data_IF_839363891940
#
_entry.id   IF_839363891940
#
_cell.length_a   1.000
_cell.length_b   1.000
_cell.length_c   1.000
_cell.angle_alpha   90.00
_cell.angle_beta   90.00
_cell.angle_gamma   90.00
#
_symmetry.space_group_name_H-M   'P 1'
#
loop_
_entity.id
_entity.type
_entity.pdbx_description
1 polymer ?
#
# COMPACT_ATOMS: atom_id res chain seq x y z
N UNK A 1 4.18 -56.58 19.64
CA UNK A 1 4.55 -55.37 19.99
C UNK A 1 3.61 -54.57 19.29
N UNK A 2 3.59 -53.52 20.94
CA UNK A 2 1.76 -52.92 20.73
C UNK A 2 2.21 -51.55 20.72
N UNK A 3 2.47 -50.65 20.11
CA UNK A 3 3.22 -49.48 19.51
C UNK A 3 2.09 -48.81 20.52
N UNK A 4 2.70 -47.77 21.78
CA UNK A 4 2.00 -47.20 22.98
C UNK A 4 1.32 -45.72 21.82
N UNK A 5 0.19 -44.81 22.00
CA UNK A 5 -0.23 -44.06 21.70
C UNK A 5 0.69 -42.34 21.58
N UNK A 6 1.38 -43.28 22.71
CA UNK A 6 2.36 -41.95 23.21
C UNK A 6 3.77 -41.87 22.63
N UNK A 7 4.15 -42.65 22.28
CA UNK A 7 5.45 -43.49 21.23
C UNK A 7 4.98 -42.76 20.03
N UNK A 8 3.66 -43.19 19.51
CA UNK A 8 3.62 -42.35 17.95
C UNK A 8 3.49 -40.77 18.13
N UNK A 9 2.82 -40.44 18.85
CA UNK A 9 2.70 -38.73 19.37
C UNK A 9 4.10 -38.04 19.61
N UNK A 10 5.17 -39.33 19.93
CA UNK A 10 6.19 -38.28 20.50
C UNK A 10 7.58 -38.61 18.97
N UNK A 11 7.22 -39.74 18.39
CA UNK A 11 7.85 -39.92 16.86
C UNK A 11 7.30 -38.58 16.01
N UNK A 12 6.02 -38.46 15.78
CA UNK A 12 5.47 -37.89 14.81
C UNK A 12 5.65 -36.45 15.45
N UNK A 13 5.58 -35.26 16.82
CA UNK A 13 6.70 -34.23 17.30
C UNK A 13 8.07 -34.39 16.67
N UNK A 14 9.02 -35.47 16.99
CA UNK A 14 10.15 -35.41 16.67
C UNK A 14 10.42 -35.13 14.92
N UNK A 15 9.93 -35.59 14.14
CA UNK A 15 9.89 -35.53 12.63
C UNK A 15 9.21 -34.21 12.29
N UNK A 16 7.94 -33.80 13.04
CA UNK A 16 7.98 -31.82 12.88
C UNK A 16 8.91 -30.91 12.93
N UNK A 17 9.59 -31.40 14.37
CA UNK A 17 10.62 -30.27 14.77
C UNK A 17 12.13 -30.59 14.14
N UNK A 18 12.48 -32.03 13.45
CA UNK A 18 13.39 -31.91 12.25
C UNK A 18 13.09 -31.44 11.11
N UNK A 19 12.01 -31.37 10.34
CA UNK A 19 11.53 -30.86 8.97
C UNK A 19 11.62 -29.50 9.23
N UNK A 20 10.83 -28.56 10.72
CA UNK A 20 11.47 -26.90 10.83
C UNK A 20 12.61 -26.83 11.10
N UNK A 21 13.21 -27.28 11.31
CA UNK A 21 15.31 -27.24 11.53
C UNK A 21 15.99 -27.45 10.04
N UNK A 22 15.07 -28.29 9.72
CA UNK A 22 15.55 -28.55 8.18
C UNK A 22 15.18 -27.15 7.04
N UNK A 23 13.89 -27.31 7.20
CA UNK A 23 13.72 -26.14 6.40
C UNK A 23 13.92 -24.78 6.79
N UNK A 24 14.43 -24.31 8.03
CA UNK A 24 14.56 -22.76 8.42
C UNK A 24 15.29 -22.25 7.47
N UNK A 25 16.94 -22.98 7.37
CA UNK A 25 17.71 -22.20 6.36
C UNK A 25 17.69 -21.81 4.99
N UNK A 26 16.25 -23.27 4.14
CA UNK A 26 15.85 -23.01 2.76
C UNK A 26 14.93 -21.91 2.90
N UNK A 27 14.45 -21.08 4.14
CA UNK A 27 13.48 -19.83 3.65
C UNK A 27 14.53 -18.81 3.62
N UNK A 28 15.45 -18.76 4.18
CA UNK A 28 16.73 -17.80 3.88
C UNK A 28 16.90 -17.60 2.58
N UNK A 29 17.27 -19.13 2.13
CA UNK A 29 18.02 -19.30 0.60
C UNK A 29 17.07 -18.79 -0.20
N UNK A 30 15.68 -19.21 0.31
CA UNK A 30 14.40 -18.86 -1.26
C UNK A 30 14.47 -17.14 -1.05
N UNK A 31 14.70 -16.74 0.17
CA UNK A 31 14.09 -14.79 -0.13
C UNK A 31 14.97 -14.48 -0.36
N UNK A 32 16.54 -15.13 -0.30
CA UNK A 32 17.84 -14.51 -1.45
C UNK A 32 18.03 -14.80 -2.43
N UNK A 33 17.36 -15.92 -3.40
CA UNK A 33 17.30 -16.17 -4.38
C UNK A 33 16.05 -15.85 -5.06
N UNK A 34 14.76 -15.32 -4.59
CA UNK A 34 13.91 -14.45 -5.20
C UNK A 34 14.78 -12.81 -5.35
N UNK A 35 15.39 -12.55 -4.09
CA UNK A 35 16.03 -10.84 -3.94
C UNK A 35 16.75 -10.76 -5.05
N UNK A 36 17.57 -12.13 -5.49
CA UNK A 36 18.64 -11.81 -7.15
C UNK A 36 18.21 -12.75 -7.75
N UNK A 37 17.19 -13.36 -8.19
CA UNK A 37 16.56 -13.44 -9.63
C UNK A 37 15.35 -12.49 -10.20
N UNK A 38 14.21 -11.82 -9.04
CA UNK A 38 14.24 -10.30 -9.15
C UNK A 38 15.19 -9.21 -8.88
N UNK A 39 16.04 -9.15 -10.08
CA UNK A 39 16.31 -7.84 -10.41
C UNK A 39 15.55 -6.62 -10.64
N UNK A 40 15.22 -6.11 -9.62
CA UNK A 40 14.19 -4.69 -9.49
C UNK A 40 15.41 -4.16 -10.90
N UNK A 41 14.63 -3.65 -12.22
CA UNK A 41 14.91 -2.89 -13.06
C UNK A 41 14.43 -1.48 -12.28
N UNK A 42 15.22 -0.48 -12.07
CA UNK A 42 15.17 0.73 -11.44
C UNK A 42 14.62 1.25 -12.19
N UNK A 43 12.78 1.15 -12.34
CA UNK A 43 11.90 2.36 -13.23
C UNK A 43 12.16 3.53 -12.88
N UNK A 44 12.37 4.49 -13.87
CA UNK A 44 12.56 5.89 -13.62
C UNK A 44 11.35 6.73 -12.63
N UNK A 45 10.21 5.37 -12.51
CA UNK A 45 9.00 5.73 -11.79
C UNK A 45 9.16 5.31 -10.66
N UNK A 46 10.26 4.65 -10.37
CA UNK A 46 10.22 4.08 -8.78
C UNK A 46 9.86 4.97 -7.36
N UNK A 47 8.55 4.81 -6.72
CA UNK A 47 8.34 5.58 -5.78
C UNK A 47 9.29 5.68 -4.70
N UNK A 48 10.19 6.72 -4.19
CA UNK A 48 11.37 7.01 -3.54
C UNK A 48 10.56 5.81 -2.13
N UNK A 49 11.34 4.83 -1.27
CA UNK A 49 10.37 4.31 0.07
C UNK A 49 10.93 5.70 1.41
N UNK A 50 9.53 5.63 1.93
CA UNK A 50 9.32 6.11 3.17
C UNK A 50 10.18 6.43 3.88
N UNK A 51 11.32 7.36 4.10
CA UNK A 51 11.96 7.59 5.03
C UNK A 51 11.83 8.63 6.24
N UNK A 52 11.29 8.15 7.37
CA UNK A 52 10.58 9.22 8.68
C UNK A 52 11.85 8.62 10.02
N UNK A 53 12.74 10.07 10.38
CA UNK A 53 13.85 10.27 10.90
C UNK A 53 13.58 10.03 12.48
N UNK A 54 13.97 9.32 12.91
CA UNK A 54 13.51 8.54 14.58
C UNK A 54 14.29 9.47 15.36
N UNK A 55 15.25 9.97 14.91
CA UNK A 55 15.51 11.05 15.56
C UNK A 55 14.78 12.26 15.89
N UNK A 56 14.09 12.70 15.01
CA UNK A 56 12.59 13.87 15.34
C UNK A 56 11.98 13.37 16.04
N UNK A 57 11.86 12.29 16.72
CA UNK A 57 10.86 11.73 17.49
C UNK A 57 11.18 12.53 19.35
N UNK A 58 12.18 12.91 19.21
CA UNK A 58 12.15 13.67 20.17
C UNK A 58 12.21 15.20 20.53
N UNK A 59 11.31 15.85 19.47
CA UNK A 59 11.70 17.10 19.06
C UNK A 59 9.71 16.72 18.14
N UNK A 60 9.03 16.94 19.06
CA UNK A 60 7.48 16.78 18.27
C UNK A 60 7.05 17.45 16.96
N UNK A 61 7.25 18.92 17.49
CA UNK A 61 7.02 20.06 16.44
C UNK A 61 7.67 19.32 14.84
N UNK A 62 8.98 18.98 15.15
CA UNK A 62 9.78 18.84 13.70
C UNK A 62 9.39 17.20 13.42
N UNK A 63 8.77 16.81 14.03
CA UNK A 63 8.71 14.96 13.56
C UNK A 63 6.99 15.19 13.31
N UNK A 64 6.24 16.32 13.48
CA UNK A 64 4.95 16.43 12.64
C UNK A 64 5.27 17.43 11.43
N UNK A 65 5.88 18.06 11.35
CA UNK A 65 6.35 18.88 10.02
C UNK A 65 7.10 17.93 9.15
N UNK A 66 7.58 17.07 9.39
CA UNK A 66 8.43 15.89 8.72
C UNK A 66 7.05 14.79 8.08
N UNK A 67 6.07 14.33 9.21
CA UNK A 67 4.77 13.70 8.86
C UNK A 67 4.00 14.67 7.65
N UNK A 68 3.82 16.14 8.34
CA UNK A 68 3.14 16.57 7.16
C UNK A 68 4.11 16.80 5.65
N UNK A 69 5.40 16.78 5.59
CA UNK A 69 5.65 16.97 4.18
C UNK A 69 5.49 15.75 3.55
N UNK A 70 5.62 14.34 4.25
CA UNK A 70 5.57 12.78 3.87
C UNK A 70 4.15 12.79 3.49
N UNK A 71 3.32 13.29 4.49
CA UNK A 71 1.35 13.31 3.81
C UNK A 71 1.23 13.71 2.50
N UNK A 72 2.03 15.40 1.97
CA UNK A 72 1.55 15.82 0.94
C UNK A 72 2.22 15.41 -0.08
N UNK A 73 3.30 14.64 -0.08
CA UNK A 73 3.84 13.34 -1.17
C UNK A 73 2.90 12.15 -1.28
N UNK A 74 2.19 11.55 -0.55
CA UNK A 74 1.55 10.49 -0.26
C UNK A 74 0.05 11.17 -1.26
N UNK A 75 -0.30 12.35 -0.77
CA UNK A 75 -1.50 13.15 -1.29
C UNK A 75 -1.68 13.04 -2.97
N UNK A 76 0.09 13.47 -3.33
CA UNK A 76 0.39 13.54 -4.82
C UNK A 76 0.37 12.32 -5.63
N UNK A 77 0.65 11.11 -5.06
CA UNK A 77 0.63 9.82 -5.73
C UNK A 77 -1.12 9.45 -5.41
N UNK A 78 -1.48 9.38 -4.39
CA UNK A 78 -3.30 9.26 -4.69
C UNK A 78 -3.54 9.90 -5.65
N UNK A 79 -3.65 11.47 -5.51
CA UNK A 79 -3.93 12.14 -6.86
C UNK A 79 -3.59 11.57 -8.25
N UNK A 80 -2.50 10.97 -8.87
CA UNK A 80 -1.91 10.70 -10.02
C UNK A 80 -3.04 9.16 -10.07
N UNK A 81 -2.63 8.24 -9.31
CA UNK A 81 -3.95 6.84 -9.23
C UNK A 81 -5.12 7.35 -9.26
N UNK A 82 -5.95 8.25 -8.80
CA UNK A 82 -7.49 8.65 -9.26
C UNK A 82 -7.22 9.46 -10.69
N UNK A 83 -6.36 10.36 -10.95
CA UNK A 83 -6.17 10.47 -12.54
C UNK A 83 -6.35 9.79 -13.58
N UNK A 84 -5.25 8.54 -13.11
CA UNK A 84 -5.05 7.31 -14.42
C UNK A 84 -6.21 6.84 -14.49
N UNK A 85 -7.05 6.36 -13.17
CA UNK A 85 -7.93 5.69 -13.32
C UNK A 85 -9.24 6.02 -14.30
N UNK A 86 -9.73 7.69 -13.92
CA UNK A 86 -10.55 8.31 -15.04
C UNK A 86 -10.17 8.89 -16.25
N UNK A 87 -8.82 8.17 -16.22
CA UNK A 87 -8.45 8.20 -17.77
C UNK A 87 -9.23 7.14 -18.47
N UNK A 88 -8.97 5.85 -17.86
CA UNK A 88 -9.17 4.42 -18.29
C UNK A 88 -10.69 4.26 -18.11
N UNK A 89 -11.62 5.35 -17.32
CA UNK A 89 -13.35 5.77 -17.18
C UNK A 89 -13.24 6.18 -18.69
N UNK A 90 -12.56 7.58 -19.47
CA UNK A 90 -12.88 8.23 -20.57
C UNK A 90 -12.42 7.45 -21.73
N UNK A 91 -10.93 6.74 -21.46
CA UNK A 91 -10.50 5.84 -22.46
C UNK A 91 -10.21 4.41 -21.92
N UNK A 92 -11.30 3.55 -22.53
CA UNK A 92 -10.96 1.79 -21.50
C UNK A 92 -10.01 1.39 -22.08
N UNK A 93 -9.52 2.11 -23.81
CA UNK A 93 -8.30 0.96 -24.61
C UNK A 93 -6.99 1.16 -23.78
N UNK A 94 -6.85 2.20 -22.86
CA UNK A 94 -5.66 2.30 -22.49
C UNK A 94 -5.38 1.55 -21.00
N UNK A 95 -4.29 0.74 -21.32
CA UNK A 95 -4.45 0.53 -19.64
C UNK A 95 -3.10 1.11 -18.92
N UNK A 96 -3.53 1.43 -17.52
CA UNK A 96 -2.89 2.39 -16.88
C UNK A 96 -2.53 1.03 -15.42
N UNK A 97 -3.68 -0.27 -15.42
CA UNK A 97 -3.49 -0.77 -13.78
C UNK A 97 -2.71 -1.28 -13.70
N UNK A 98 -1.01 -1.26 -14.04
CA UNK A 98 0.12 -1.88 -13.64
C UNK A 98 0.78 -0.77 -12.53
N UNK A 99 0.53 0.83 -13.10
CA UNK A 99 1.08 1.55 -12.67
C UNK A 99 0.44 2.26 -11.34
N UNK A 100 -1.42 1.97 -11.71
CA UNK A 100 -2.28 2.48 -10.32
C UNK A 100 -1.67 1.44 -9.52
N UNK A 101 -1.93 0.32 -9.55
CA UNK A 101 -0.90 -1.26 -8.57
C UNK A 101 0.22 -0.61 -7.46
N UNK A 102 0.83 -0.37 -8.47
CA UNK A 102 2.38 0.03 -7.84
C UNK A 102 2.12 1.99 -6.96
N UNK A 103 1.23 2.45 -7.29
CA UNK A 103 0.77 3.39 -6.87
C UNK A 103 0.19 3.42 -5.44
N UNK A 104 -0.75 2.11 -5.39
CA UNK A 104 -1.39 1.58 -4.11
C UNK A 104 -0.39 0.77 -3.29
N UNK A 105 0.02 -0.03 -3.58
CA UNK A 105 1.24 -0.63 -3.27
C UNK A 105 2.28 0.22 -2.34
N UNK A 106 2.78 1.80 -3.18
CA UNK A 106 3.26 2.79 -2.39
C UNK A 106 2.32 3.61 -1.38
N UNK A 107 1.09 3.30 -1.55
CA UNK A 107 -0.34 4.12 -0.52
C UNK A 107 0.38 3.29 0.81
N UNK A 108 -0.06 1.84 0.58
CA UNK A 108 0.02 1.31 1.63
C UNK A 108 1.25 1.19 2.57
N UNK A 109 2.57 0.90 2.09
CA UNK A 109 4.04 1.38 2.93
C UNK A 109 4.37 2.80 3.50
N UNK A 110 3.42 3.95 2.56
CA UNK A 110 3.28 5.13 3.14
C UNK A 110 2.42 5.26 4.52
N UNK A 111 0.97 4.44 4.42
CA UNK A 111 -0.13 4.42 5.50
C UNK A 111 1.32 3.46 7.04
N UNK A 112 1.51 2.35 6.98
CA UNK A 112 2.44 1.97 7.62
C UNK A 112 3.41 2.62 8.26
N UNK A 113 4.73 3.06 7.38
CA UNK A 113 5.29 3.88 7.99
C UNK A 113 5.28 4.98 8.88
N UNK A 114 4.24 5.81 7.98
CA UNK A 114 3.77 7.43 8.86
C UNK A 114 2.79 6.90 10.10
N UNK A 115 2.01 5.91 10.03
CA UNK A 115 1.47 5.76 10.92
C UNK A 115 1.94 4.53 12.33
N UNK A 116 3.27 3.69 12.39
CA UNK A 116 3.62 3.80 12.80
C UNK A 116 4.93 4.78 13.45
N UNK A 117 5.08 5.63 13.03
CA UNK A 117 6.01 7.02 13.14
C UNK A 117 4.84 7.91 14.19
N UNK A 118 3.89 8.21 13.78
CA UNK A 118 2.97 8.72 14.83
C UNK A 118 2.39 8.32 15.66
N UNK A 119 2.22 6.75 16.22
CA UNK A 119 1.68 6.22 17.29
C UNK A 119 3.17 6.38 17.70
N UNK A 120 4.48 6.11 17.62
CA UNK A 120 6.06 6.22 18.24
C UNK A 120 5.70 7.91 18.89
N UNK A 121 5.40 8.38 18.14
CA UNK A 121 5.26 10.30 18.72
C UNK A 121 4.24 10.56 19.80
N UNK A 122 2.99 9.58 20.03
CA UNK A 122 2.38 9.78 21.02
C UNK A 122 3.03 9.25 22.25
N UNK A 123 4.00 8.25 22.05
CA UNK A 123 4.73 8.46 23.39
C UNK A 123 5.33 9.53 23.89
N UNK A 124 5.25 10.53 23.17
CA UNK A 124 6.41 12.03 23.38
C UNK A 124 5.78 12.66 24.57
N UNK A 125 6.25 13.59 25.19
CA UNK A 125 5.45 14.66 25.38
C UNK A 125 5.10 15.62 24.66
N UNK A 126 4.10 15.63 24.42
CA UNK A 126 3.43 16.96 23.33
C UNK A 126 2.60 17.44 23.67
N UNK A 127 2.26 19.07 23.40
CA UNK A 127 1.27 20.00 23.43
C UNK A 127 -0.51 19.23 22.97
N UNK A 128 -1.06 19.70 23.55
CA UNK A 128 -2.84 19.58 22.94
C UNK A 128 -2.87 19.71 21.58
N UNK A 129 -2.61 20.32 21.06
CA UNK A 129 -2.42 21.01 19.74
C UNK A 129 -1.90 19.87 18.81
N UNK A 130 -0.33 19.62 19.38
CA UNK A 130 0.35 18.17 18.56
C UNK A 130 -0.34 17.20 18.71
N UNK A 131 -0.99 16.67 19.92
CA UNK A 131 -2.30 15.24 19.77
C UNK A 131 -3.29 15.69 18.57
N UNK A 132 -4.19 16.84 19.05
CA UNK A 132 -4.81 17.32 17.45
C UNK A 132 -4.31 16.70 16.50
N UNK A 133 -3.47 17.46 15.60
CA UNK A 133 -1.84 17.22 14.62
C UNK A 133 -2.19 15.73 14.66
N UNK A 134 -1.76 15.09 15.69
CA UNK A 134 -1.33 13.23 14.99
C UNK A 134 -2.72 13.01 15.18
N UNK A 135 -3.55 13.06 15.43
CA UNK A 135 -5.17 12.82 14.96
C UNK A 135 -5.42 13.30 13.84
N UNK A 136 -5.59 14.30 13.08
CA UNK A 136 -5.83 14.71 11.69
C UNK A 136 -4.88 13.68 10.97
N UNK A 137 -3.58 13.90 11.10
CA UNK A 137 -2.85 12.74 10.10
C UNK A 137 -3.07 11.90 10.28
N UNK A 138 -3.27 10.88 11.09
CA UNK A 138 -3.63 9.35 11.25
C UNK A 138 -4.87 9.11 10.65
N UNK A 139 -6.23 10.38 10.47
CA UNK A 139 -7.55 10.22 9.57
C UNK A 139 -6.99 10.32 8.09
N UNK A 140 -5.64 11.49 7.95
CA UNK A 140 -5.96 11.97 6.48
C UNK A 140 -4.87 10.63 5.66
N UNK A 141 -3.88 9.81 6.39
CA UNK A 141 -3.27 9.10 5.51
C UNK A 141 -4.55 7.65 5.91
N UNK A 142 -5.32 7.36 6.02
CA UNK A 142 -6.22 6.35 6.06
C UNK A 142 -7.04 6.67 5.18
N UNK A 143 -7.67 7.78 4.99
CA UNK A 143 -8.16 8.77 3.71
C UNK A 143 -8.17 8.25 2.24
N UNK A 144 -6.31 9.22 2.25
CA UNK A 144 -5.53 8.81 1.50
C UNK A 144 -5.24 7.21 0.63
N UNK A 145 -5.14 6.25 1.50
CA UNK A 145 -4.93 4.90 0.98
C UNK A 145 -5.77 4.65 0.41
N UNK A 146 -7.55 4.86 1.52
CA UNK A 146 -8.81 4.51 1.05
C UNK A 146 -9.12 4.72 -0.57
N UNK A 147 -8.77 6.22 -0.88
CA UNK A 147 -8.69 7.03 -1.97
C UNK A 147 -8.09 6.39 -2.97
N UNK A 148 -6.68 5.58 -2.87
CA UNK A 148 -6.07 5.00 -4.26
C UNK A 148 -6.77 3.92 -4.25
N UNK A 149 -6.94 2.63 -3.15
CA UNK A 149 -7.46 1.54 -3.40
C UNK A 149 -8.96 1.61 -4.16
N UNK A 150 -9.94 2.64 -4.38
CA UNK A 150 -10.91 2.52 -4.86
C UNK A 150 -10.47 3.29 -6.25
N UNK A 151 -9.23 3.84 -6.44
CA UNK A 151 -9.02 4.31 -7.46
C UNK A 151 -8.78 2.67 -8.82
N UNK A 152 -7.67 2.42 -8.15
CA UNK A 152 -7.45 0.80 -8.54
C UNK A 152 -8.91 0.00 -9.15
N UNK A 153 -9.90 -0.21 -8.02
CA UNK A 153 -11.05 -0.41 -8.14
C UNK A 153 -11.83 -0.26 -9.38
N UNK A 154 -11.60 1.35 -9.45
CA UNK A 154 -12.03 1.87 -11.10
C UNK A 154 -11.60 1.54 -12.24
N UNK A 155 -10.21 1.21 -11.81
CA UNK A 155 -9.67 1.22 -12.86
C UNK A 155 -9.67 -0.14 -13.56
N UNK A 156 -9.54 -1.00 -12.58
CA UNK A 156 -10.05 -2.91 -13.40
C UNK A 156 -11.78 -3.00 -13.36
N UNK A 157 -12.67 -2.42 -12.68
CA UNK A 157 -14.12 -2.03 -13.20
C UNK A 157 -14.46 -1.27 -14.61
N UNK A 158 -13.47 -0.63 -14.85
CA UNK A 158 -13.58 0.30 -16.71
C UNK A 158 -13.13 -0.72 -17.39
N UNK A 159 -11.94 -1.75 -17.40
CA UNK A 159 -11.28 -2.23 -17.67
C UNK A 159 -12.51 -3.72 -18.22
N UNK A 160 -13.01 -4.23 -17.38
CA UNK A 160 -14.13 -5.27 -17.36
C UNK A 160 -15.06 -4.99 -17.94
N UNK A 161 -15.97 -3.63 -17.80
CA UNK A 161 -16.94 -3.23 -18.29
C UNK A 161 -16.70 -3.29 -20.06
N UNK A 162 -15.49 -2.68 -20.13
CA UNK A 162 -14.89 -2.49 -21.55
C UNK A 162 -14.99 -3.79 -21.83
N UNK A 163 -14.57 -5.14 -21.68
CA UNK A 163 -14.33 -6.17 -22.30
C UNK A 163 -15.63 -6.59 -22.40
N UNK A 164 -16.72 -6.56 -21.64
CA UNK A 164 -17.57 -7.29 -21.46
C UNK A 164 -18.88 -6.71 -22.75
N UNK A 165 -18.95 -5.13 -22.79
CA UNK A 165 -20.13 -4.65 -23.70
C UNK A 165 -19.84 -3.60 -24.73
N UNK A 166 -18.23 -3.46 -24.75
CA UNK A 166 -17.21 -2.84 -25.78
C UNK A 166 -17.90 -1.17 -25.22
N UNK A 167 -17.41 -1.03 -26.15
CA UNK A 167 -17.71 1.34 -26.06
C UNK A 167 -19.28 1.35 -25.18
N UNK A 168 -19.63 2.13 -24.49
CA UNK A 168 -20.64 3.11 -23.31
C UNK A 168 -21.56 3.57 -24.63
N UNK A 169 -22.83 3.67 -24.14
CA UNK A 169 -23.52 4.54 -24.76
C UNK A 169 -22.98 5.96 -25.08
N UNK A 170 -23.57 6.73 -25.88
CA UNK A 170 -23.31 8.10 -25.73
C UNK A 170 -23.57 8.97 -24.78
N UNK A 171 -24.81 8.48 -24.43
CA UNK A 171 -25.83 8.97 -23.17
C UNK A 171 -24.56 8.73 -21.75
N UNK A 172 -24.14 7.74 -21.60
CA UNK A 172 -23.37 6.77 -20.51
C UNK A 172 -21.72 7.76 -20.29
N UNK A 173 -21.33 7.85 -21.77
CA UNK A 173 -20.33 8.65 -21.57
C UNK A 173 -20.07 10.08 -21.50
N UNK A 174 -20.99 10.67 -21.87
CA UNK A 174 -21.13 12.04 -21.60
C UNK A 174 -21.24 12.22 -20.07
N UNK A 175 -21.89 11.33 -19.07
CA UNK A 175 -22.31 11.03 -17.77
C UNK A 175 -21.00 10.77 -16.98
N UNK A 176 -20.44 9.72 -17.76
CA UNK A 176 -18.99 9.60 -17.33
C UNK A 176 -17.98 10.26 -16.99
N UNK A 177 -18.01 11.85 -18.35
CA UNK A 177 -17.36 12.57 -18.34
C UNK A 177 -17.64 13.75 -17.28
N UNK A 178 -19.17 14.10 -16.81
CA UNK A 178 -19.63 14.98 -15.80
C UNK A 178 -18.67 14.40 -14.67
N UNK A 179 -18.89 13.50 -14.55
CA UNK A 179 -18.52 13.11 -13.29
C UNK A 179 -17.07 12.98 -12.79
N UNK A 180 -16.33 12.52 -13.69
CA UNK A 180 -14.34 12.72 -14.11
C UNK A 180 -14.46 14.28 -14.04
N UNK A 181 -14.82 14.90 -14.40
CA UNK A 181 -14.59 16.66 -14.13
C UNK A 181 -14.70 17.02 -12.76
N UNK A 182 -15.80 16.52 -12.46
CA UNK A 182 -16.04 16.76 -11.19
C UNK A 182 -15.58 16.33 -10.00
N UNK A 183 -14.71 15.34 -9.95
CA UNK A 183 -13.57 14.74 -9.33
C UNK A 183 -12.05 15.53 -9.92
N UNK A 184 -11.81 16.42 -10.70
CA UNK A 184 -10.93 16.82 -10.96
C UNK A 184 -10.35 18.33 -10.86
N UNK A 185 -11.98 18.66 -10.15
CA UNK A 185 -11.63 20.26 -9.70
C UNK A 185 -11.41 19.96 -8.17
#
# INVERSE_FOLDING_TARGET
NVMNPFSIAGVNSIIRLLMVILLFPFVKLIHTLVQNLVKEKKDENEIPAVHLEEMLLKHPAMALEQCRITINEMATHTRRSVMLALEMVRHPEIDHIEEIRKLEQAMDDYQDALGTYLVKLTGQEMTIEQQEYVSKYLHTISDLELISDQALVIAIGSREAFEKFGQFSGNADHEMDVMADAVER
#
